data_IF_176908852857
#
_entry.id   IF_176908852857
#
_cell.length_a   1.000
_cell.length_b   1.000
_cell.length_c   1.000
_cell.angle_alpha   90.00
_cell.angle_beta   90.00
_cell.angle_gamma   90.00
#
_symmetry.space_group_name_H-M   'P 1'
#
loop_
_entity.id
_entity.type
_entity.pdbx_description
1 polymer ?
#
# COMPACT_ATOMS: atom_id res chain seq x y z
N UNK A 1 -18.08 3.12 -4.26
CA UNK A 1 -19.31 2.41 -3.47
C UNK A 1 -19.06 0.68 -2.99
N UNK A 2 -19.12 0.75 -2.05
CA UNK A 2 -18.89 -0.89 -1.57
C UNK A 2 -19.67 -1.14 -0.10
N UNK A 3 -19.70 -2.18 0.37
CA UNK A 3 -20.29 -2.48 1.48
C UNK A 3 -19.63 -2.08 2.92
N UNK A 4 -20.49 -1.45 4.02
CA UNK A 4 -19.59 -0.80 4.96
C UNK A 4 -18.62 -1.59 5.90
N UNK A 5 -18.81 -3.06 5.71
CA UNK A 5 -17.95 -3.79 6.04
C UNK A 5 -16.29 -3.76 5.47
N UNK A 6 -16.20 -3.70 4.42
CA UNK A 6 -15.08 -3.73 4.15
C UNK A 6 -14.19 -1.92 3.63
N UNK A 7 -13.27 -1.96 3.43
CA UNK A 7 -12.38 -0.36 3.07
C UNK A 7 -12.59 -0.58 1.71
N UNK A 8 -12.41 1.09 1.41
CA UNK A 8 -11.86 1.33 -0.34
C UNK A 8 -10.10 1.93 0.30
N UNK A 9 -8.68 1.64 -0.27
CA UNK A 9 -7.61 1.84 -0.49
C UNK A 9 -7.25 2.92 -2.24
N UNK A 10 -7.18 3.99 -2.10
CA UNK A 10 -6.90 4.55 -3.71
C UNK A 10 -5.05 5.00 -3.08
N UNK A 11 -5.04 5.95 -4.80
CA UNK A 11 -3.56 6.42 -4.94
C UNK A 11 -3.82 7.53 -3.53
N UNK A 12 -4.87 8.30 -3.62
CA UNK A 12 -4.59 9.57 -2.43
C UNK A 12 -5.51 9.09 -1.13
N UNK A 13 -5.39 9.73 -0.10
CA UNK A 13 -5.98 9.68 0.81
C UNK A 13 -7.35 9.68 0.96
N UNK A 14 -8.37 9.32 1.70
CA UNK A 14 -9.96 9.42 1.89
C UNK A 14 -10.40 10.68 2.23
N UNK A 15 -11.03 11.61 1.07
CA UNK A 15 -11.27 12.68 1.27
C UNK A 15 -12.72 12.63 2.43
N UNK A 16 -13.82 11.79 1.69
CA UNK A 16 -15.02 11.91 2.18
C UNK A 16 -16.14 10.35 2.48
N UNK A 17 -16.53 10.14 3.24
CA UNK A 17 -17.17 8.50 3.06
C UNK A 17 -18.93 8.95 3.70
N UNK A 18 -19.39 8.64 2.56
CA UNK A 18 -20.69 8.81 2.77
C UNK A 18 -22.07 7.73 2.70
N UNK A 19 -22.39 7.23 3.18
CA UNK A 19 -23.69 6.43 3.64
C UNK A 19 -24.33 6.65 1.92
N UNK A 20 -24.93 5.25 1.87
CA UNK A 20 -25.95 5.60 0.42
C UNK A 20 -27.72 5.35 1.06
N UNK A 21 -28.14 6.90 0.19
CA UNK A 21 -29.04 7.51 1.07
C UNK A 21 -30.23 5.90 0.82
N UNK A 22 -30.33 4.75 -0.23
CA UNK A 22 -31.15 3.92 -0.56
C UNK A 22 -30.77 2.57 -0.04
N UNK A 23 -29.54 2.07 0.54
CA UNK A 23 -28.61 1.07 1.11
C UNK A 23 -28.01 1.69 2.55
N UNK A 24 -28.03 1.20 3.32
CA UNK A 24 -27.38 1.80 4.39
C UNK A 24 -26.38 0.37 4.94
N UNK A 25 -26.53 -0.45 4.10
CA UNK A 25 -25.29 -1.58 4.27
C UNK A 25 -23.88 -1.16 3.11
N UNK A 26 -24.15 -0.15 2.28
CA UNK A 26 -23.12 0.62 1.35
C UNK A 26 -22.74 2.30 1.75
N UNK A 27 -21.85 2.44 1.80
CA UNK A 27 -20.93 3.90 1.76
C UNK A 27 -20.11 3.70 0.24
N UNK A 28 -20.25 4.98 -0.20
CA UNK A 28 -19.31 5.49 -1.52
C UNK A 28 -17.81 6.65 -0.29
N UNK A 29 -16.84 5.60 -1.00
CA UNK A 29 -15.67 6.59 -0.37
C UNK A 29 -14.89 7.13 -1.43
N UNK A 30 -14.86 8.69 -1.63
CA UNK A 30 -14.49 9.55 -2.27
C UNK A 30 -12.74 9.74 -1.64
N UNK A 31 -12.02 9.89 -2.56
CA UNK A 31 -10.77 10.38 -2.47
C UNK A 31 -10.48 11.61 -3.02
N UNK A 32 -9.29 12.46 -1.89
CA UNK A 32 -8.89 13.13 -2.77
C UNK A 32 -7.91 13.54 -4.42
N UNK A 33 -8.04 14.56 -4.74
CA UNK A 33 -7.95 14.48 -6.97
C UNK A 33 -6.00 14.33 -6.71
N UNK A 34 -5.74 13.38 -7.19
CA UNK A 34 -4.56 12.88 -7.36
C UNK A 34 -3.54 13.92 -8.31
N UNK A 35 -2.62 14.33 -8.18
CA UNK A 35 -1.45 14.67 -9.35
C UNK A 35 -1.67 14.31 -10.80
N UNK A 36 -0.92 15.46 -11.58
CA UNK A 36 -1.34 14.81 -13.05
C UNK A 36 -0.38 13.23 -13.12
N UNK A 37 -1.08 12.49 -13.46
CA UNK A 37 0.02 11.11 -13.43
C UNK A 37 -0.77 10.42 -14.89
N UNK A 38 0.27 9.60 -15.74
CA UNK A 38 -0.53 8.44 -16.65
C UNK A 38 -1.91 7.47 -15.76
N UNK A 39 -2.72 6.64 -16.96
CA UNK A 39 -3.39 6.00 -16.47
C UNK A 39 -2.93 4.58 -15.89
N UNK A 40 -2.22 4.33 -16.18
CA UNK A 40 -1.65 2.93 -15.77
C UNK A 40 -1.06 3.12 -14.29
N UNK A 41 -0.77 4.33 -14.00
CA UNK A 41 -0.90 4.47 -12.26
C UNK A 41 -1.87 4.32 -11.62
N UNK A 42 -3.17 4.51 -11.74
CA UNK A 42 -4.29 4.34 -11.58
C UNK A 42 -4.60 3.31 -10.49
N UNK A 43 -4.76 3.22 -9.52
CA UNK A 43 -5.15 2.06 -8.96
C UNK A 43 -6.14 2.42 -7.09
N UNK A 44 -7.23 1.45 -6.90
CA UNK A 44 -7.68 1.05 -6.06
C UNK A 44 -8.23 -0.35 -5.58
N UNK A 45 -8.52 -0.48 -4.42
CA UNK A 45 -8.84 -1.67 -3.55
C UNK A 45 -9.63 -1.84 -2.33
N UNK A 46 -10.71 -2.70 -2.77
CA UNK A 46 -11.67 -2.57 -2.02
C UNK A 46 -11.34 -4.48 -1.18
N UNK A 47 -11.22 -3.84 0.34
CA UNK A 47 -10.80 -5.45 1.12
C UNK A 47 -11.22 -5.18 2.65
N UNK A 48 -11.13 -5.98 3.45
CA UNK A 48 -11.58 -5.99 4.51
C UNK A 48 -10.00 -6.17 5.55
N UNK A 49 -8.78 -6.33 4.87
CA UNK A 49 -7.75 -5.75 5.00
C UNK A 49 -7.29 -4.78 6.14
N UNK A 50 -6.33 -5.65 7.12
CA UNK A 50 -5.72 -4.81 8.14
C UNK A 50 -4.84 -3.63 7.78
N UNK A 51 -4.52 -2.97 8.62
CA UNK A 51 -3.41 -1.68 8.11
C UNK A 51 -2.55 -1.48 9.24
N UNK A 52 -1.31 -1.41 9.09
CA UNK A 52 -0.27 -1.01 9.87
C UNK A 52 0.82 0.65 9.23
N UNK A 53 0.98 1.11 10.25
CA UNK A 53 1.28 2.48 9.91
C UNK A 53 2.51 3.27 10.85
N UNK A 54 3.86 3.73 10.02
CA UNK A 54 4.46 4.60 10.31
C UNK A 54 4.83 5.77 9.73
N UNK A 55 4.51 6.88 10.40
CA UNK A 55 4.39 8.07 10.43
C UNK A 55 3.14 8.42 8.65
N UNK A 56 4.02 8.40 7.57
CA UNK A 56 3.17 8.66 6.13
C UNK A 56 3.55 7.29 5.47
N UNK A 57 3.98 6.41 5.90
CA UNK A 57 3.91 5.02 5.22
C UNK A 57 2.89 4.18 5.82
N UNK A 58 2.06 3.62 4.79
CA UNK A 58 1.07 2.09 5.46
C UNK A 58 1.44 1.03 4.31
N UNK A 59 1.08 0.01 5.13
CA UNK A 59 1.21 -1.36 4.51
C UNK A 59 -0.52 -2.04 4.83
N UNK A 60 -0.95 -2.48 3.94
CA UNK A 60 -2.36 -3.29 3.76
C UNK A 60 -2.70 -5.00 3.61
N UNK A 61 -2.87 -5.27 4.46
CA UNK A 61 -2.35 -7.20 4.28
C UNK A 61 -3.42 -7.81 5.41
N UNK A 62 -4.07 -8.91 4.85
CA UNK A 62 -4.85 -9.58 5.30
C UNK A 62 -4.90 -9.86 6.46
N UNK A 63 -5.89 -9.58 7.16
CA UNK A 63 -6.04 -9.64 9.39
C UNK A 63 -4.75 -10.46 9.74
N UNK A 64 -4.77 -12.25 9.01
CA UNK A 64 -4.17 -12.45 9.77
C UNK A 64 -2.61 -12.95 8.86
N UNK A 65 -2.11 -11.71 8.25
CA UNK A 65 -0.99 -11.46 7.78
C UNK A 65 -0.01 -10.57 7.86
N UNK A 66 -0.94 -9.15 8.76
CA UNK A 66 -0.52 -7.96 8.92
C UNK A 66 0.60 -8.26 10.14
N UNK A 67 1.14 -9.13 10.34
CA UNK A 67 2.09 -9.24 11.54
C UNK A 67 3.55 -9.33 10.36
N UNK A 68 3.60 -10.15 9.37
CA UNK A 68 4.19 -10.28 8.84
C UNK A 68 4.85 -9.12 8.46
N UNK A 69 4.09 -8.15 7.83
CA UNK A 69 4.42 -6.51 7.41
C UNK A 69 5.39 -6.11 7.63
N UNK A 70 6.25 -5.86 9.56
CA UNK A 70 7.11 -5.25 9.93
C UNK A 70 8.26 -4.72 8.99
N UNK A 71 8.63 -5.92 8.46
CA UNK A 71 9.99 -5.79 7.68
C UNK A 71 9.85 -4.85 6.69
N UNK A 72 8.76 -5.42 6.08
CA UNK A 72 8.21 -4.28 4.34
C UNK A 72 8.47 -2.59 4.80
N UNK A 73 7.63 -2.64 6.08
CA UNK A 73 7.17 -0.82 6.35
C UNK A 73 8.70 -0.49 6.72
N UNK A 74 9.62 -0.79 7.62
CA UNK A 74 10.99 -0.51 7.82
C UNK A 74 11.82 -0.68 6.41
N UNK A 75 11.44 -1.25 5.62
CA UNK A 75 12.35 -1.24 4.81
C UNK A 75 11.77 -0.02 3.59
N UNK A 76 10.48 0.07 3.48
CA UNK A 76 9.84 1.26 2.21
C UNK A 76 10.44 2.64 3.11
N UNK A 77 10.55 3.04 4.55
CA UNK A 77 10.90 4.14 4.99
C UNK A 77 12.63 4.33 4.97
N UNK A 78 13.22 3.47 4.65
CA UNK A 78 14.55 3.77 4.57
C UNK A 78 14.91 3.88 3.04
N UNK A 79 14.58 2.80 2.52
CA UNK A 79 14.38 2.67 0.68
C UNK A 79 14.06 4.15 0.41
N UNK A 80 12.66 4.97 0.74
CA UNK A 80 12.49 6.82 0.76
C UNK A 80 13.38 7.63 1.19
N UNK A 81 13.96 7.23 2.14
CA UNK A 81 14.64 8.51 3.03
C UNK A 81 16.04 8.36 1.78
N UNK A 82 16.63 7.23 1.62
CA UNK A 82 17.72 7.27 0.73
C UNK A 82 17.79 7.86 -0.36
N UNK A 83 16.27 6.97 -1.20
CA UNK A 83 15.96 7.87 -2.23
C UNK A 83 15.92 9.46 -2.55
N UNK A 84 15.48 9.76 -1.19
CA UNK A 84 15.72 11.41 -0.75
C UNK A 84 16.58 11.93 -0.80
N UNK A 85 17.72 11.28 -0.10
CA UNK A 85 18.89 12.11 -0.46
C UNK A 85 20.01 11.79 -1.83
N UNK A 86 19.68 10.79 -2.37
CA UNK A 86 20.70 10.55 -3.36
C UNK A 86 19.83 11.77 -4.61
N UNK A 87 18.76 11.74 -4.39
CA UNK A 87 17.98 12.70 -5.72
C UNK A 87 17.77 14.17 -5.54
N UNK A 88 17.95 14.65 -4.00
CA UNK A 88 17.45 16.09 -3.38
C UNK A 88 15.79 16.02 -3.90
N UNK A 89 15.34 15.24 -3.94
CA UNK A 89 13.68 15.21 -4.07
C UNK A 89 12.89 14.44 -2.98
N UNK A 90 12.32 15.01 -2.13
CA UNK A 90 11.74 14.12 -1.86
C UNK A 90 10.28 13.91 -1.84
N UNK A 91 9.69 12.28 -2.01
CA UNK A 91 8.88 11.79 -2.54
C UNK A 91 7.24 12.81 -1.75
N UNK A 92 7.04 13.12 -0.65
CA UNK A 92 6.09 13.87 0.54
C UNK A 92 6.09 14.97 -0.33
N UNK A 93 6.73 16.20 -1.13
CA UNK A 93 6.65 16.99 -2.16
C UNK A 93 5.44 16.80 -2.86
N UNK A 94 4.99 15.80 -3.50
CA UNK A 94 4.22 15.39 -4.18
C UNK A 94 2.82 14.49 -4.11
N UNK A 95 2.98 13.64 -2.76
CA UNK A 95 2.47 13.26 -2.60
C UNK A 95 2.31 12.88 -0.78
N UNK A 96 1.23 12.83 -0.24
CA UNK A 96 0.96 12.84 1.16
C UNK A 96 1.07 11.46 2.34
N UNK A 97 0.97 10.33 1.29
CA UNK A 97 1.16 9.12 1.52
C UNK A 97 1.66 8.26 1.19
N UNK A 98 2.43 7.64 1.04
CA UNK A 98 2.83 5.99 0.72
C UNK A 98 2.51 4.68 1.14
N UNK A 99 1.42 3.92 0.52
CA UNK A 99 0.76 2.65 0.61
C UNK A 99 1.36 1.85 0.01
N UNK A 100 1.88 0.52 0.67
CA UNK A 100 1.60 -0.59 -0.04
C UNK A 100 0.74 -1.76 0.33
N UNK A 101 0.35 -2.65 -0.40
CA UNK A 101 -0.62 -3.32 0.08
C UNK A 101 -0.26 -4.70 -0.52
N UNK A 102 -0.70 -6.17 -0.05
CA UNK A 102 -0.13 -7.27 0.06
C UNK A 102 -1.37 -8.18 -0.73
N UNK A 103 -1.33 -8.54 -2.02
CA UNK A 103 -2.64 -8.97 -2.62
C UNK A 103 -2.19 -10.85 -3.07
N UNK A 104 -3.35 -11.83 -2.27
CA UNK A 104 -2.97 -12.76 -2.24
C UNK A 104 -2.58 -13.87 -3.15
N UNK A 105 -3.40 -13.52 -4.40
CA UNK A 105 -3.87 -13.92 -5.81
C UNK A 105 -2.38 -13.13 -6.84
N UNK A 106 -1.76 -12.58 -6.35
CA UNK A 106 -0.84 -11.58 -7.64
C UNK A 106 0.48 -12.54 -7.66
N UNK A 107 0.70 -13.70 -7.46
CA UNK A 107 2.18 -13.91 -7.63
C UNK A 107 3.05 -13.64 -6.82
N UNK A 108 4.55 -13.23 -7.73
CA UNK A 108 5.08 -12.75 -6.63
C UNK A 108 6.05 -11.48 -7.75
N UNK A 109 5.08 -11.11 -8.22
CA UNK A 109 5.26 -9.28 -8.82
C UNK A 109 5.11 -8.14 -8.01
N UNK A 110 5.12 -7.10 -8.47
CA UNK A 110 4.28 -6.06 -7.63
C UNK A 110 4.32 -4.47 -8.94
N UNK A 111 3.29 -3.48 -8.51
CA UNK A 111 3.35 -2.45 -9.44
C UNK A 111 2.92 -1.41 -8.93
N UNK A 112 4.11 -0.33 -9.72
CA UNK A 112 4.79 0.85 -8.49
C UNK A 112 3.20 2.17 -8.84
N UNK A 113 2.09 1.39 -8.50
CA UNK A 113 1.11 2.35 -8.20
C UNK A 113 0.94 4.01 -7.60
N UNK A 114 1.06 4.86 -7.98
CA UNK A 114 1.30 5.83 -7.48
C UNK A 114 1.05 6.54 -6.36
N UNK A 115 1.46 6.18 -4.79
CA UNK A 115 1.00 6.19 -3.72
C UNK A 115 -0.02 5.33 -3.08
N UNK A 116 -0.21 3.87 -3.63
CA UNK A 116 -0.53 2.67 -3.42
C UNK A 116 0.04 1.37 -4.32
N UNK A 117 1.54 1.47 -4.17
CA UNK A 117 1.88 0.20 -4.31
C UNK A 117 1.44 -1.24 -4.60
N UNK A 118 1.16 -1.97 -5.17
CA UNK A 118 0.43 -3.66 -5.16
C UNK A 118 1.89 -4.66 -5.34
N UNK A 119 1.56 -5.53 -4.01
CA UNK A 119 2.29 -6.65 -4.38
C UNK A 119 1.98 -7.70 -4.09
N UNK A 120 2.46 -8.96 -4.89
CA UNK A 120 1.83 -10.53 -4.55
C UNK A 120 2.71 -10.64 -2.77
N UNK A 121 1.76 -11.53 -2.30
CA UNK A 121 2.50 -11.46 -1.16
C UNK A 121 3.87 -12.03 -0.49
N UNK A 122 4.46 -12.60 -1.14
CA UNK A 122 5.80 -13.30 -1.29
C UNK A 122 6.74 -12.48 -1.96
N UNK A 123 6.19 -11.04 -1.75
CA UNK A 123 7.01 -10.05 -2.26
C UNK A 123 7.28 -8.93 -1.15
N UNK A 124 5.74 -8.75 -0.24
CA UNK A 124 6.17 -8.17 0.80
C UNK A 124 5.98 -8.67 2.24
N UNK A 125 5.48 -9.90 2.32
CA UNK A 125 5.27 -10.37 3.73
C UNK A 125 6.49 -11.27 4.12
N UNK A 126 7.19 -10.84 5.22
CA UNK A 126 8.33 -11.65 6.12
C UNK A 126 8.14 -12.31 7.15
N UNK A 127 7.85 -13.48 7.57
CA UNK A 127 7.90 -13.96 8.74
C UNK A 127 9.48 -14.16 9.46
N UNK A 128 10.18 -14.12 9.96
CA UNK A 128 11.55 -14.38 10.52
C UNK A 128 11.44 -16.01 10.69
N UNK A 129 10.80 -16.90 11.36
CA UNK A 129 10.17 -18.04 11.92
C UNK A 129 10.53 -18.98 10.72
N UNK A 130 10.18 -19.24 9.64
CA UNK A 130 9.50 -19.66 8.32
C UNK A 130 10.43 -19.01 6.86
N UNK A 131 10.89 -17.82 6.70
CA UNK A 131 11.24 -16.99 5.16
C UNK A 131 12.83 -16.98 5.47
N UNK A 132 13.93 -17.36 4.12
CA UNK A 132 14.81 -17.48 4.23
C UNK A 132 15.50 -15.92 4.28
N UNK A 133 17.21 -15.85 4.47
CA UNK A 133 17.67 -14.87 4.15
C UNK A 133 17.64 -14.62 2.33
N UNK A 134 16.99 -15.25 1.49
CA UNK A 134 17.24 -15.04 0.52
C UNK A 134 15.56 -14.24 0.01
N UNK A 135 14.85 -14.80 0.94
CA UNK A 135 13.18 -13.87 0.86
C UNK A 135 12.87 -12.37 1.43
N UNK A 136 13.91 -12.75 2.32
CA UNK A 136 13.81 -11.09 3.22
C UNK A 136 15.11 -10.11 2.27
N UNK A 137 15.78 -10.54 1.55
CA UNK A 137 16.54 -9.75 0.29
C UNK A 137 15.62 -9.65 -0.87
N UNK A 138 14.66 -10.58 -1.32
CA UNK A 138 13.72 -10.35 -2.32
C UNK A 138 13.16 -9.46 -2.19
N UNK A 139 12.31 -9.73 -0.66
CA UNK A 139 11.36 -8.52 -0.26
C UNK A 139 12.32 -6.70 -0.53
N UNK A 140 13.35 -6.82 -0.16
CA UNK A 140 14.07 -5.81 -0.04
C UNK A 140 14.30 -4.87 -1.53
N UNK A 141 14.74 -6.14 -2.27
CA UNK A 141 15.22 -5.38 -3.72
C UNK A 141 13.63 -5.37 -4.88
N UNK A 142 12.70 -6.09 -4.31
CA UNK A 142 11.67 -5.46 -4.88
C UNK A 142 11.10 -4.19 -4.37
N UNK A 143 10.95 -3.93 -2.90
CA UNK A 143 10.40 -2.66 -2.36
C UNK A 143 11.56 -1.61 -2.68
N UNK A 144 12.28 -1.65 -3.12
CA UNK A 144 13.40 -0.82 -3.63
C UNK A 144 13.74 -0.77 -5.14
N UNK A 145 12.33 -1.26 -6.13
CA UNK A 145 12.41 -1.34 -7.40
C UNK A 145 11.02 -0.65 -7.33
N UNK A 146 10.21 -0.76 -6.93
CA UNK A 146 8.93 0.01 -7.01
C UNK A 146 9.32 1.52 -6.57
#
# INVERSE_FOLDING_TARGET
>A
THHKTYNAVSNMPVEELVEDTEDPEFVTTSFEKSQIMSTYLLAFVVSDFETRTHGLQLIHARPNAIEETAFALEAGEKTLLELSLYTDISYYNYMPKLAQIAIPDWGSGAMENWGLVTYGEPALLFNPEVNTYRTKKGIATVIAHE
#
